data_IF_480298822466
#
_entry.id   IF_480298822466
#
_cell.length_a   1.000
_cell.length_b   1.000
_cell.length_c   1.000
_cell.angle_alpha   90.00
_cell.angle_beta   90.00
_cell.angle_gamma   90.00
#
_symmetry.space_group_name_H-M   'P 1'
#
loop_
_entity.id
_entity.type
_entity.pdbx_description
1 polymer ?
#
# COMPACT_ATOMS: atom_id res chain seq x y z
N UNK A 1 -7.69 -14.58 11.79
CA UNK A 1 -8.01 -15.25 13.40
C UNK A 1 -8.11 -16.74 13.33
N UNK A 2 -8.17 -17.69 14.22
CA UNK A 2 -7.93 -19.08 14.24
C UNK A 2 -6.46 -19.57 13.35
N UNK A 3 -5.59 -19.82 14.62
CA UNK A 3 -4.20 -20.20 14.13
C UNK A 3 -4.09 -21.81 14.47
N UNK A 4 -5.56 -22.37 14.77
CA UNK A 4 -5.79 -23.34 15.28
C UNK A 4 -6.83 -24.28 15.06
N UNK A 5 -6.74 -25.51 15.40
CA UNK A 5 -7.96 -26.28 15.17
C UNK A 5 -9.51 -26.15 15.38
N UNK A 6 -9.36 -25.16 16.28
CA UNK A 6 -10.84 -25.02 17.46
C UNK A 6 -11.48 -23.60 15.78
N UNK A 7 -12.50 -23.87 15.90
CA UNK A 7 -13.55 -22.49 15.15
C UNK A 7 -13.53 -21.19 15.68
N UNK A 8 -13.10 -20.44 14.90
CA UNK A 8 -13.17 -19.30 15.66
C UNK A 8 -13.71 -18.39 14.96
N UNK A 9 -14.31 -17.19 15.62
CA UNK A 9 -15.59 -16.28 14.80
C UNK A 9 -15.13 -14.92 14.79
N UNK A 10 -15.42 -13.82 13.97
CA UNK A 10 -14.90 -12.67 13.67
C UNK A 10 -16.54 -12.23 13.94
N UNK A 11 -16.99 -11.19 14.17
CA UNK A 11 -17.83 -10.30 14.46
C UNK A 11 -17.50 -8.71 13.99
N UNK A 12 -18.55 -8.07 13.26
CA UNK A 12 -17.90 -7.08 12.65
C UNK A 12 -19.38 -5.95 13.30
N UNK A 13 -18.84 -4.86 14.38
CA UNK A 13 -19.97 -4.27 15.30
C UNK A 13 -19.25 -3.18 14.55
N UNK A 14 -20.87 -2.45 13.91
CA UNK A 14 -20.61 -0.76 13.59
C UNK A 14 -22.04 0.14 13.85
N UNK A 15 -22.10 1.25 14.18
CA UNK A 15 -23.15 2.46 14.16
C UNK A 15 -23.63 2.78 12.86
N UNK A 16 -24.67 2.72 12.57
CA UNK A 16 -25.67 3.83 11.31
C UNK A 16 -25.45 5.41 11.99
N UNK A 17 -25.24 5.92 11.06
CA UNK A 17 -25.18 5.87 9.80
C UNK A 17 -23.77 5.41 9.37
N UNK A 18 -23.36 4.49 8.35
CA UNK A 18 -22.48 4.30 7.57
C UNK A 18 -22.39 5.05 6.42
N UNK A 19 -21.17 5.68 6.04
CA UNK A 19 -20.66 6.57 4.49
C UNK A 19 -20.81 5.11 3.34
N UNK A 20 -20.53 5.22 2.34
CA UNK A 20 -21.03 4.50 1.38
C UNK A 20 -19.79 3.31 1.22
N UNK A 21 -18.33 3.96 1.79
CA UNK A 21 -17.12 3.56 1.38
C UNK A 21 -17.31 2.64 2.66
N UNK A 22 -17.60 3.01 4.23
CA UNK A 22 -17.56 2.38 5.15
C UNK A 22 -18.26 0.60 5.23
N UNK A 23 -19.93 1.31 4.22
CA UNK A 23 -20.31 -0.07 4.01
C UNK A 23 -19.68 -1.14 2.99
N UNK A 24 -18.64 -0.37 1.45
CA UNK A 24 -18.10 -1.15 0.80
C UNK A 24 -17.09 -1.78 1.47
N UNK A 25 -15.98 -1.39 2.49
CA UNK A 25 -14.94 -2.10 3.25
C UNK A 25 -15.76 -3.29 4.21
N UNK A 26 -17.04 -3.09 4.52
CA UNK A 26 -17.44 -4.49 5.62
C UNK A 26 -18.09 -5.18 4.52
N UNK A 27 -18.62 -4.84 3.27
CA UNK A 27 -19.14 -6.24 2.30
C UNK A 27 -18.09 -7.12 1.69
N UNK A 28 -17.14 -6.16 1.78
CA UNK A 28 -15.47 -6.98 1.34
C UNK A 28 -14.78 -8.09 2.53
N UNK A 29 -14.85 -7.49 3.51
CA UNK A 29 -14.27 -8.33 4.98
C UNK A 29 -15.41 -9.41 4.98
N UNK A 30 -16.96 -9.33 4.50
CA UNK A 30 -17.96 -10.56 5.00
C UNK A 30 -17.69 -11.41 3.70
N UNK A 31 -17.84 -11.01 2.40
CA UNK A 31 -17.66 -11.12 1.15
C UNK A 31 -16.57 -12.51 0.90
N UNK A 32 -15.41 -11.78 1.02
CA UNK A 32 -14.11 -12.57 0.92
C UNK A 32 -13.57 -12.70 1.95
N UNK A 33 -12.80 -14.23 1.97
CA UNK A 33 -11.80 -14.30 3.08
C UNK A 33 -10.50 -14.19 2.23
N UNK A 34 -10.02 -14.01 1.07
CA UNK A 34 -8.90 -13.81 0.45
C UNK A 34 -8.39 -12.16 0.52
N UNK A 35 -6.95 -12.42 1.33
CA UNK A 35 -6.54 -11.53 1.77
C UNK A 35 -6.03 -10.23 0.81
N UNK A 36 -5.67 -11.09 0.10
CA UNK A 36 -5.06 -10.09 -1.60
C UNK A 36 -6.03 -9.35 -2.08
N UNK A 37 -7.52 -9.80 -2.42
CA UNK A 37 -8.66 -9.01 -2.89
C UNK A 37 -9.08 -8.50 -2.05
N UNK A 38 -9.26 -8.65 -0.23
CA UNK A 38 -9.31 -7.46 0.53
C UNK A 38 -8.27 -5.95 0.50
N UNK A 39 -7.30 -6.46 0.48
CA UNK A 39 -6.16 -5.26 0.28
C UNK A 39 -6.01 -4.74 -0.59
N UNK A 40 -6.18 -5.37 -1.59
CA UNK A 40 -6.62 -4.16 -3.41
C UNK A 40 -7.86 -3.45 -3.13
N UNK A 41 -9.19 -4.27 -3.00
CA UNK A 41 -10.04 -3.60 -2.61
C UNK A 41 -10.08 -2.64 -1.52
N UNK A 42 -9.24 -2.51 -0.48
CA UNK A 42 -8.99 -1.99 0.60
C UNK A 42 -8.15 -0.50 0.00
N UNK A 43 -7.49 -0.53 -0.86
CA UNK A 43 -6.14 0.09 -1.57
C UNK A 43 -6.88 1.04 -2.22
N UNK A 44 -8.28 0.54 -3.53
CA UNK A 44 -9.07 1.36 -4.03
C UNK A 44 -10.02 2.08 -3.25
N UNK A 45 -10.33 1.78 -2.81
CA UNK A 45 -11.20 2.49 -1.57
C UNK A 45 -10.49 4.10 -1.07
N UNK A 46 -9.43 3.33 -0.41
CA UNK A 46 -8.62 4.50 0.28
C UNK A 46 -7.99 5.23 -0.67
N UNK A 47 -7.59 4.95 -1.98
CA UNK A 47 -6.13 5.52 -3.21
C UNK A 47 -4.95 4.58 -2.23
N UNK A 48 -3.49 5.20 -3.06
CA UNK A 48 -2.14 5.01 -2.83
C UNK A 48 -1.66 5.57 -1.88
N UNK A 49 -2.43 6.93 -0.91
CA UNK A 49 -1.76 6.96 -0.21
C UNK A 49 -1.72 6.49 1.13
N UNK A 50 -1.28 5.37 1.17
CA UNK A 50 -1.42 4.69 2.62
C UNK A 50 -0.74 3.33 2.40
N UNK A 51 -0.32 2.76 1.11
CA UNK A 51 0.25 1.67 1.37
C UNK A 51 1.57 1.05 2.22
N UNK A 52 2.38 2.02 2.34
CA UNK A 52 3.64 2.34 3.23
C UNK A 52 2.78 2.57 5.14
N UNK A 53 1.48 2.91 5.41
CA UNK A 53 1.28 2.72 6.92
C UNK A 53 1.83 4.15 7.43
N UNK A 54 1.57 5.45 6.64
CA UNK A 54 2.64 6.42 7.47
C UNK A 54 1.41 7.79 7.24
N UNK A 55 0.21 7.43 8.00
CA UNK A 55 -1.12 8.16 7.37
C UNK A 55 -0.48 8.83 9.20
N UNK A 56 0.42 8.50 10.09
CA UNK A 56 0.57 9.22 11.27
C UNK A 56 1.86 10.12 11.51
N UNK A 57 2.68 10.11 10.51
CA UNK A 57 4.17 11.24 10.79
C UNK A 57 4.47 12.04 9.40
N UNK A 58 3.76 12.02 8.67
CA UNK A 58 4.05 13.15 7.23
C UNK A 58 4.32 12.36 6.07
N UNK A 59 4.15 12.76 5.27
CA UNK A 59 4.47 11.53 3.61
C UNK A 59 4.82 13.07 2.31
N UNK A 60 5.90 12.32 2.25
CA UNK A 60 6.41 12.51 0.76
C UNK A 60 5.28 11.70 -0.52
N UNK A 61 4.21 12.53 -0.98
CA UNK A 61 3.73 12.28 -2.17
C UNK A 61 4.38 11.55 -3.42
N UNK A 62 3.82 10.50 -3.96
CA UNK A 62 4.48 10.41 -4.63
C UNK A 62 4.23 11.68 -5.95
N UNK A 63 5.22 12.15 -6.36
CA UNK A 63 5.06 13.63 -6.91
C UNK A 63 4.62 13.36 -8.58
N UNK A 64 4.99 12.12 -9.08
CA UNK A 64 4.54 11.55 -10.65
C UNK A 64 3.89 10.41 -10.66
N UNK A 65 4.21 9.57 -10.38
CA UNK A 65 3.14 8.12 -10.26
C UNK A 65 1.88 7.88 -9.00
N UNK A 66 1.00 7.32 -9.67
CA UNK A 66 0.10 7.35 -9.00
C UNK A 66 -0.40 5.75 -9.29
N UNK A 67 -0.36 4.49 -8.02
CA UNK A 67 0.03 3.35 -7.61
C UNK A 67 -1.51 2.60 -8.79
N UNK A 68 -2.51 3.37 -8.15
CA UNK A 68 -3.54 2.18 -9.13
C UNK A 68 -3.51 2.90 -10.61
N UNK A 69 -3.28 4.24 -11.39
CA UNK A 69 -3.23 4.36 -12.73
C UNK A 69 -1.95 3.55 -13.31
N UNK A 70 -1.04 3.73 -12.70
CA UNK A 70 0.41 2.74 -12.87
C UNK A 70 0.72 1.64 -12.57
N UNK A 71 -0.34 0.82 -12.30
CA UNK A 71 -0.35 -0.58 -11.96
C UNK A 71 0.37 -1.58 -12.77
N UNK A 72 0.14 -1.62 -13.60
CA UNK A 72 0.76 -2.43 -15.31
C UNK A 72 1.90 -2.08 -15.84
N UNK A 73 2.74 -1.06 -14.68
CA UNK A 73 4.01 -0.72 -15.37
C UNK A 73 4.63 -1.16 -13.77
N UNK A 74 4.32 -1.70 -12.72
CA UNK A 74 5.07 -2.52 -11.71
C UNK A 74 5.70 -3.83 -12.16
N UNK A 75 5.52 -4.12 -12.94
CA UNK A 75 6.19 -5.50 -13.28
C UNK A 75 7.54 -5.11 -13.88
N UNK A 76 7.21 -4.34 -14.61
CA UNK A 76 8.38 -3.51 -15.82
C UNK A 76 9.75 -2.88 -14.40
N UNK A 77 9.10 -1.93 -13.49
CA UNK A 77 9.64 -1.00 -12.56
C UNK A 77 10.97 -2.21 -11.71
N UNK A 78 10.44 -3.22 -11.54
CA UNK A 78 11.01 -4.09 -10.92
C UNK A 78 12.20 -4.30 -11.50
N UNK A 79 12.38 -4.89 -12.73
CA UNK A 79 13.54 -5.21 -13.78
C UNK A 79 13.94 -4.13 -13.85
N UNK A 80 13.46 -2.49 -14.65
CA UNK A 80 14.19 -1.73 -14.40
C UNK A 80 15.22 -0.89 -13.55
N UNK A 81 14.49 -0.94 -11.97
CA UNK A 81 15.23 -0.99 -10.59
C UNK A 81 16.47 -1.89 -10.85
N UNK A 82 16.21 -3.15 -10.54
CA UNK A 82 17.60 -4.02 -10.62
C UNK A 82 18.77 -3.38 -11.63
N UNK A 83 18.35 -3.72 -12.62
CA UNK A 83 18.80 -2.74 -13.93
C UNK A 83 19.90 -1.43 -13.63
N UNK A 84 19.01 -0.46 -13.79
CA UNK A 84 19.86 0.42 -13.07
C UNK A 84 21.13 0.44 -11.77
N UNK A 85 20.47 0.00 -10.95
CA UNK A 85 21.50 -0.39 -9.48
C UNK A 85 22.77 -1.09 -10.02
N UNK A 86 22.34 -1.61 -10.94
CA UNK A 86 23.50 -2.66 -11.41
C UNK A 86 24.60 -1.47 -12.57
N UNK A 87 23.84 -1.21 -13.00
CA UNK A 87 24.83 -0.90 -14.30
C UNK A 87 24.68 0.38 -14.55
N UNK A 88 24.54 1.45 -13.68
CA UNK A 88 23.87 2.73 -13.66
C UNK A 88 23.75 3.54 -11.83
N UNK A 89 25.16 3.05 -11.28
CA UNK A 89 24.49 3.37 -9.58
C UNK A 89 24.72 5.03 -9.62
N UNK A 90 25.55 5.89 -10.32
CA UNK A 90 25.51 6.72 -10.23
C UNK A 90 23.74 7.85 -10.43
N UNK A 91 22.94 7.51 -11.40
CA UNK A 91 21.97 7.34 -11.99
C UNK A 91 20.70 7.39 -10.45
N UNK A 92 21.18 6.27 -9.85
CA UNK A 92 20.66 5.58 -8.88
C UNK A 92 20.98 6.70 -7.54
N UNK A 93 21.83 6.93 -7.18
CA UNK A 93 22.10 7.79 -6.29
C UNK A 93 21.93 9.67 -6.53
N UNK A 94 21.62 9.91 -7.52
CA UNK A 94 21.46 10.67 -8.06
C UNK A 94 20.03 11.37 -8.24
N UNK A 95 19.00 10.31 -8.46
CA UNK A 95 17.53 10.11 -8.05
C UNK A 95 17.92 10.14 -6.74
N UNK A 96 17.73 9.66 -6.05
CA UNK A 96 17.85 8.96 -4.67
C UNK A 96 18.33 10.62 -3.76
N UNK A 97 18.77 11.32 -3.87
CA UNK A 97 19.31 12.43 -3.37
C UNK A 97 18.48 13.84 -3.99
N UNK A 98 17.42 13.74 -4.96
CA UNK A 98 16.83 14.62 -5.49
C UNK A 98 15.16 14.21 -5.13
N UNK A 99 14.96 13.22 -4.95
CA UNK A 99 13.75 12.57 -4.57
C UNK A 99 13.59 12.55 -3.36
N UNK A 100 14.18 11.40 -2.53
CA UNK A 100 14.71 11.00 -1.16
C UNK A 100 15.07 12.09 -0.33
N UNK A 101 16.76 12.78 -0.54
CA UNK A 101 16.96 13.53 0.36
C UNK A 101 17.53 12.89 0.95
N UNK A 102 17.65 13.53 2.24
CA UNK A 102 18.14 13.25 3.56
C UNK A 102 16.89 12.84 4.92
N UNK A 103 15.88 12.56 4.15
CA UNK A 103 14.42 12.27 4.60
C UNK A 103 14.72 10.37 5.34
N UNK A 104 15.79 9.77 4.82
CA UNK A 104 16.20 8.31 5.39
C UNK A 104 16.44 7.69 6.89
N UNK A 105 15.98 9.23 7.83
CA UNK A 105 16.05 8.74 8.73
C UNK A 105 15.11 7.95 9.82
N UNK A 106 13.86 7.50 9.14
CA UNK A 106 12.98 6.78 9.39
C UNK A 106 12.58 5.53 8.92
N UNK A 107 13.79 4.57 8.54
CA UNK A 107 13.14 3.45 8.24
C UNK A 107 14.08 2.48 8.82
N UNK A 108 14.53 2.90 9.78
CA UNK A 108 15.26 2.13 10.87
C UNK A 108 14.73 1.78 12.72
N UNK A 109 13.59 1.75 12.36
CA UNK A 109 12.84 1.72 13.99
C UNK A 109 11.62 0.76 13.43
#
# INVERSE_FOLDING_TARGET
IGRGDRASFCVLLYQNPLSDIAKKRLSVMRESQDGFLIAETDLHLRGAGDVLGVRQSGVMQLRVADLMRDHVLLPMVQKVSQQLMQDHTYVVDTLTQRWIGSRIHYLNA
#
